data_IF_460971883564
#
_entry.id   IF_460971883564
#
_cell.length_a   1.000
_cell.length_b   1.000
_cell.length_c   1.000
_cell.angle_alpha   90.00
_cell.angle_beta   90.00
_cell.angle_gamma   90.00
#
_symmetry.space_group_name_H-M   'P 1'
#
loop_
_entity.id
_entity.type
_entity.pdbx_description
1 polymer ?
#
# COMPACT_ATOMS: atom_id res chain seq x y z
N UNK A 1 13.87 -12.76 -1.51
CA UNK A 1 12.72 -12.72 -0.93
C UNK A 1 12.45 -11.23 -1.53
N UNK A 2 11.13 -10.92 -2.35
CA UNK A 2 10.74 -9.47 -2.79
C UNK A 2 11.31 -8.40 -1.76
N UNK A 3 11.53 -7.39 -2.17
CA UNK A 3 11.96 -6.25 -1.50
C UNK A 3 11.03 -5.13 -1.91
N UNK A 4 9.87 -4.46 -1.24
CA UNK A 4 9.69 -3.05 -1.61
C UNK A 4 10.60 -2.33 -2.33
N UNK A 5 10.02 -1.35 -3.53
CA UNK A 5 10.94 -0.29 -3.60
C UNK A 5 10.97 0.64 -3.24
N UNK A 6 11.84 2.34 -3.10
CA UNK A 6 11.86 3.54 -2.20
C UNK A 6 10.15 3.80 -2.51
N UNK A 7 10.01 3.78 -3.15
CA UNK A 7 8.48 4.43 -4.19
C UNK A 7 7.16 3.90 -3.16
N UNK A 8 7.69 2.59 -3.05
CA UNK A 8 6.59 1.89 -2.59
C UNK A 8 6.43 1.78 -0.83
N UNK A 9 7.71 2.08 -0.55
CA UNK A 9 7.81 2.23 1.04
C UNK A 9 8.10 3.44 1.30
N UNK A 10 7.64 4.73 0.66
CA UNK A 10 7.21 6.44 0.92
C UNK A 10 6.23 6.45 0.70
N UNK A 11 5.12 5.67 -0.14
CA UNK A 11 4.31 5.77 -0.33
C UNK A 11 3.01 5.52 1.27
N UNK A 12 3.88 4.09 1.66
CA UNK A 12 3.44 2.95 2.91
C UNK A 12 3.10 4.44 4.41
N UNK A 13 4.55 4.83 4.16
CA UNK A 13 4.83 6.38 5.03
C UNK A 13 3.47 6.97 4.98
N UNK A 14 3.51 7.38 3.97
CA UNK A 14 2.48 8.63 3.62
C UNK A 14 1.15 8.54 4.38
N UNK A 15 0.78 7.17 3.83
CA UNK A 15 -0.70 6.63 4.16
C UNK A 15 -0.62 6.66 5.74
N UNK A 16 0.67 6.09 6.70
CA UNK A 16 0.55 5.95 7.81
C UNK A 16 0.87 7.39 8.33
N UNK A 17 1.17 8.55 7.95
CA UNK A 17 1.41 9.50 8.25
C UNK A 17 0.08 9.99 8.63
N UNK A 18 -0.83 10.22 7.10
CA UNK A 18 -2.11 10.70 7.02
C UNK A 18 -3.19 10.19 7.68
N UNK A 19 -2.96 8.84 8.47
CA UNK A 19 -4.02 8.21 9.02
C UNK A 19 -3.76 8.30 10.54
N UNK A 20 -2.80 8.53 10.89
CA UNK A 20 -1.99 9.11 12.48
C UNK A 20 -2.58 10.29 12.45
N UNK A 21 -2.72 11.19 11.49
CA UNK A 21 -3.26 12.92 11.65
C UNK A 21 -4.62 12.62 11.63
N UNK A 22 -5.22 12.23 11.35
CA UNK A 22 -6.92 11.68 11.37
C UNK A 22 -7.82 11.02 12.33
N UNK A 23 -9.01 11.98 12.83
CA UNK A 23 -9.62 11.16 13.73
C UNK A 23 -10.16 9.95 13.57
N UNK A 24 -10.80 9.13 14.25
CA UNK A 24 -10.71 7.71 14.50
C UNK A 24 -11.49 7.00 13.48
N UNK A 25 -12.60 8.37 13.05
CA UNK A 25 -13.90 7.67 12.09
C UNK A 25 -13.32 8.10 10.79
N UNK A 26 -12.30 8.94 10.52
CA UNK A 26 -11.33 8.57 9.46
C UNK A 26 -10.52 7.79 9.04
N UNK A 27 -9.43 7.19 10.18
CA UNK A 27 -8.62 6.23 9.66
C UNK A 27 -9.37 4.86 9.08
N UNK A 28 -8.74 4.66 7.92
CA UNK A 28 -8.61 3.74 7.22
C UNK A 28 -7.52 2.64 7.19
N UNK A 29 -8.01 1.35 6.50
CA UNK A 29 -7.25 0.07 6.23
C UNK A 29 -7.81 -0.82 7.88
N UNK A 30 -8.00 -1.89 7.40
CA UNK A 30 -7.92 -3.12 7.96
C UNK A 30 -6.61 -3.64 8.62
N UNK A 31 -7.08 -4.26 9.98
CA UNK A 31 -5.41 -4.59 10.69
C UNK A 31 -4.47 -5.62 9.51
N UNK A 32 -5.29 -6.23 8.63
CA UNK A 32 -4.12 -6.61 7.78
C UNK A 32 -3.43 -5.19 6.59
N UNK A 33 -4.48 -4.69 6.13
CA UNK A 33 -4.07 -3.41 5.48
C UNK A 33 -2.62 -2.46 6.60
N UNK A 34 -3.25 -2.90 7.82
CA UNK A 34 -1.95 -1.76 8.64
C UNK A 34 -0.83 -2.78 8.72
N UNK A 35 -0.86 -4.15 8.76
CA UNK A 35 0.51 -4.66 9.30
C UNK A 35 1.37 -4.35 7.49
N UNK A 36 0.73 -4.70 6.33
CA UNK A 36 1.66 -4.26 5.36
C UNK A 36 1.96 -3.02 5.07
N UNK A 37 1.56 -2.15 5.36
CA UNK A 37 1.73 -0.70 5.22
C UNK A 37 2.82 -0.23 6.08
N UNK A 38 2.56 -0.93 7.63
CA UNK A 38 3.88 -1.40 8.49
C UNK A 38 5.16 -1.67 7.87
N UNK A 39 4.89 -3.20 7.20
CA UNK A 39 6.30 -3.99 6.60
C UNK A 39 6.44 -3.28 5.50
N UNK A 40 6.05 -2.28 4.67
CA UNK A 40 6.58 -1.88 3.23
C UNK A 40 7.04 -0.33 3.85
N UNK A 41 6.91 -0.15 4.86
CA UNK A 41 7.47 1.12 5.44
C UNK A 41 8.94 0.96 5.92
N UNK A 42 9.15 -0.23 6.71
CA UNK A 42 10.13 -0.55 7.08
C UNK A 42 11.24 -1.02 5.91
N UNK A 43 10.39 -1.62 4.53
CA UNK A 43 11.25 -1.76 3.76
C UNK A 43 11.60 -3.13 3.61
N UNK A 44 10.93 -4.09 4.54
CA UNK A 44 10.77 -5.79 5.28
C UNK A 44 10.57 -6.37 3.72
N UNK A 45 11.54 -7.74 3.43
CA UNK A 45 11.31 -8.60 2.31
C UNK A 45 9.88 -9.46 2.50
N UNK A 46 9.25 -9.37 1.12
CA UNK A 46 8.18 -10.39 1.38
C UNK A 46 7.69 -11.67 0.77
N UNK A 47 6.55 -12.65 1.01
CA UNK A 47 6.84 -13.49 0.43
C UNK A 47 5.86 -13.40 -0.82
N UNK A 48 6.76 -14.26 -2.02
CA UNK A 48 5.44 -13.78 -3.26
C UNK A 48 4.18 -14.23 -2.87
N UNK A 49 3.54 -14.70 -2.43
CA UNK A 49 2.15 -14.63 -1.70
C UNK A 49 1.52 -13.59 -1.26
N UNK A 50 2.69 -12.62 -0.41
CA UNK A 50 2.10 -11.20 -0.44
C UNK A 50 1.88 -10.32 -1.80
N UNK A 51 3.03 -10.62 -2.27
CA UNK A 51 3.47 -9.94 -3.89
C UNK A 51 1.55 -10.35 -4.60
N UNK A 52 1.48 -11.30 -4.37
CA UNK A 52 0.19 -11.77 -4.97
C UNK A 52 -1.27 -11.37 -4.58
N UNK A 53 -1.27 -10.96 -3.44
CA UNK A 53 -2.03 -10.12 -3.10
C UNK A 53 -1.67 -8.63 -3.39
N UNK A 54 -0.88 -8.28 -3.26
CA UNK A 54 -0.16 -6.47 -3.58
C UNK A 54 -0.98 -6.63 -5.24
N UNK A 55 -0.65 -6.72 -5.86
CA UNK A 55 -1.33 -6.94 -7.38
C UNK A 55 -2.85 -7.24 -7.45
N UNK A 56 -3.16 -8.16 -6.88
CA UNK A 56 -4.59 -8.03 -6.22
C UNK A 56 -5.35 -7.12 -5.95
N UNK A 57 -4.78 -6.39 -4.75
CA UNK A 57 -5.51 -5.39 -4.31
C UNK A 57 -5.35 -4.43 -4.99
N UNK A 58 -4.00 -4.02 -5.59
CA UNK A 58 -3.85 -2.74 -6.04
C UNK A 58 -4.68 -2.40 -7.16
N UNK A 59 -4.76 -3.60 -8.22
CA UNK A 59 -5.46 -3.62 -9.59
C UNK A 59 -6.51 -3.19 -9.41
N UNK A 60 -7.37 -3.86 -8.05
CA UNK A 60 -8.86 -3.23 -8.22
C UNK A 60 -9.52 -1.81 -7.66
N UNK A 61 -8.36 -1.99 -6.43
CA UNK A 61 -8.31 -0.29 -5.33
C UNK A 61 -7.83 0.78 -6.19
N UNK A 62 -7.55 0.95 -7.34
CA UNK A 62 -6.85 1.60 -8.61
C UNK A 62 -8.21 2.81 -8.74
N UNK A 63 -9.30 2.03 -9.08
CA UNK A 63 -10.80 2.32 -9.43
C UNK A 63 -11.26 3.83 -8.30
N UNK A 64 -10.59 3.75 -6.95
CA UNK A 64 -11.25 4.13 -5.66
C UNK A 64 -10.15 5.36 -5.30
N UNK A 65 -8.71 5.29 -5.79
CA UNK A 65 -7.51 6.00 -5.55
C UNK A 65 -8.19 7.42 -6.02
N UNK A 66 -8.26 8.51 -4.94
CA UNK A 66 -8.56 9.85 -5.07
C UNK A 66 -7.08 10.34 -5.22
N UNK A 67 -6.36 10.55 -5.70
CA UNK A 67 -4.70 11.67 -5.90
C UNK A 67 -5.19 12.99 -5.13
N UNK A 68 -4.35 12.88 -3.81
CA UNK A 68 -4.42 14.70 -3.02
C UNK A 68 -5.25 14.27 -1.96
N UNK A 69 -6.27 13.32 -2.10
CA UNK A 69 -7.40 13.12 -0.85
C UNK A 69 -6.99 12.77 0.23
N UNK A 70 -7.35 12.70 1.21
CA UNK A 70 -6.94 12.14 2.62
C UNK A 70 -7.98 10.92 3.07
N UNK A 71 -9.16 10.14 2.05
CA UNK A 71 -10.05 9.28 2.39
C UNK A 71 -9.98 8.21 2.71
N UNK A 72 -10.38 6.76 3.25
CA UNK A 72 -10.09 5.72 3.36
C UNK A 72 -9.32 4.86 2.25
N UNK A 73 -10.34 5.47 1.32
CA UNK A 73 -9.74 4.45 0.25
C UNK A 73 -7.96 5.09 -0.05
N UNK A 74 -7.96 6.19 -0.13
CA UNK A 74 -6.58 6.59 -0.84
C UNK A 74 -5.52 6.58 0.31
N UNK A 75 -6.21 6.17 1.61
CA UNK A 75 -4.83 5.84 2.42
C UNK A 75 -4.42 4.16 2.64
N UNK A 76 -5.58 3.67 1.94
CA UNK A 76 -5.53 2.08 1.68
C UNK A 76 -4.50 1.67 0.89
N UNK A 77 -4.87 2.83 -0.61
CA UNK A 77 -4.40 2.47 -2.00
C UNK A 77 -2.84 2.51 -1.47
N UNK A 78 -2.13 4.11 -0.52
CA UNK A 78 -0.99 4.23 -0.70
C UNK A 78 -0.67 3.05 0.45
N UNK A 79 -1.21 2.72 1.58
CA UNK A 79 -0.36 2.16 2.18
C UNK A 79 -0.07 0.35 1.41
N UNK A 80 -0.77 0.22 0.61
CA UNK A 80 -0.51 -1.32 -0.35
C UNK A 80 0.53 -0.71 -1.07
N UNK A 81 1.12 0.21 -1.28
CA UNK A 81 2.10 0.76 -2.12
C UNK A 81 1.71 1.85 -3.18
N UNK A 82 0.56 1.89 -3.24
CA UNK A 82 0.49 2.82 -4.75
C UNK A 82 0.56 2.52 -6.12
N UNK A 83 0.69 3.19 -6.91
CA UNK A 83 1.29 2.99 -8.09
C UNK A 83 2.34 2.10 -8.35
N UNK A 84 3.22 2.76 -7.60
CA UNK A 84 4.54 2.05 -7.39
C UNK A 84 4.76 0.98 -6.91
N UNK A 85 3.87 0.21 -5.95
CA UNK A 85 3.87 -0.66 -5.46
C UNK A 85 2.84 -2.22 -7.13
N UNK A 86 1.73 -1.29 -7.40
CA UNK A 86 1.02 -2.35 -8.80
C UNK A 86 2.34 -2.23 -9.56
N UNK A 87 3.27 -1.65 -10.40
CA UNK A 87 4.26 -1.85 -11.02
C UNK A 87 5.38 -2.45 -10.54
N UNK A 88 5.86 -2.42 -9.58
CA UNK A 88 6.90 -3.69 -8.65
C UNK A 88 6.11 -4.92 -8.81
N UNK A 89 4.78 -5.16 -8.42
CA UNK A 89 4.24 -6.81 -8.11
C UNK A 89 4.15 -6.93 -9.82
N UNK A 90 3.83 -6.56 -10.60
CA UNK A 90 3.52 -6.60 -11.96
C UNK A 90 5.06 -7.09 -12.05
N UNK A 91 6.55 -6.53 -12.34
CA UNK A 91 7.19 -6.58 -12.78
C UNK A 91 7.77 -8.40 -12.03
N UNK A 92 7.69 -8.46 -10.58
CA UNK A 92 8.01 -9.33 -10.06
C UNK A 92 6.95 -10.75 -10.45
N UNK A 93 5.55 -10.67 -11.39
CA UNK A 93 4.77 -11.53 -11.25
C UNK A 93 4.94 -11.80 -12.70
N UNK A 94 5.38 -11.11 -13.96
CA UNK A 94 5.76 -11.27 -15.17
C UNK A 94 4.32 -10.87 -15.69
N UNK A 95 3.31 -10.21 -15.44
CA UNK A 95 2.17 -9.22 -15.89
C UNK A 95 2.05 -7.88 -16.09
#
# INVERSE_FOLDING_TARGET
>A
MPKPNKSMQSNARRALKIRSALPRSQKGMTPVGLARANQFAKGENVSIKTVKRTYSYLSRAKAYYKPGSKTAGTQAYLGWGGDAGLRWARKILGK
#
